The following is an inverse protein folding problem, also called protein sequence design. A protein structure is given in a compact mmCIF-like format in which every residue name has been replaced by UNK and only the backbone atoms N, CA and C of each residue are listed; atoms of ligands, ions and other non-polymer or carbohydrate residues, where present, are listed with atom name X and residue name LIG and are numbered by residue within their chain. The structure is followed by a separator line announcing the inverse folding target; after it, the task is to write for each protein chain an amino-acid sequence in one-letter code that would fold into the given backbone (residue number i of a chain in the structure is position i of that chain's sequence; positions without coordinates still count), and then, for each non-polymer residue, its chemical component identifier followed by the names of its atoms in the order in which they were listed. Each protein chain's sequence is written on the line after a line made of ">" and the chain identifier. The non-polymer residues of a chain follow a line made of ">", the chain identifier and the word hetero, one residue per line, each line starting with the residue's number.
data_IF_679840069662
#
_entry.id   IF_679840069662
#
_cell.length_a   1.000
_cell.length_b   1.000
_cell.length_c   1.000
_cell.angle_alpha   90.00
_cell.angle_beta   90.00
_cell.angle_gamma   90.00
#
_symmetry.space_group_name_H-M   'P 1'
#
loop_
_entity.id
_entity.type
_entity.pdbx_description
1 polymer ?
#
# COMPACT_ATOMS: atom_id res chain seq x y z
N UNK A 1 45.50 10.11 25.80
CA UNK A 1 44.36 10.70 26.18
C UNK A 1 43.60 11.54 25.20
N UNK A 2 44.64 12.96 24.53
CA UNK A 2 44.17 13.79 23.47
C UNK A 2 43.48 13.09 22.18
N UNK A 3 44.24 12.18 21.33
CA UNK A 3 43.43 11.49 20.53
C UNK A 3 42.39 10.45 20.75
N UNK A 4 41.98 10.27 21.71
CA UNK A 4 40.83 9.17 22.15
C UNK A 4 39.41 10.04 22.28
N UNK A 5 39.65 11.58 22.76
CA UNK A 5 38.38 12.39 22.71
C UNK A 5 37.96 13.02 21.39
N UNK A 6 39.26 13.49 20.43
CA UNK A 6 39.15 14.30 19.16
C UNK A 6 38.58 13.30 18.25
N UNK A 7 38.81 12.08 17.92
CA UNK A 7 38.19 11.25 17.06
C UNK A 7 36.49 11.04 17.63
N UNK A 8 35.90 10.94 18.82
CA UNK A 8 34.75 10.94 18.91
C UNK A 8 33.90 12.30 18.23
N UNK A 9 35.04 13.58 18.57
CA UNK A 9 34.37 15.02 18.97
C UNK A 9 34.17 15.35 17.10
N UNK A 10 35.32 14.44 16.37
CA UNK A 10 35.50 15.06 14.97
C UNK A 10 34.02 13.99 14.26
N UNK A 11 33.70 12.75 14.68
CA UNK A 11 32.66 11.94 13.95
C UNK A 11 31.66 12.45 14.92
N UNK A 12 31.09 13.22 15.46
CA UNK A 12 29.94 13.56 16.27
C UNK A 12 30.09 14.81 15.43
N UNK A 13 30.55 15.72 14.95
CA UNK A 13 30.78 16.86 14.29
C UNK A 13 30.02 16.77 12.81
N UNK A 14 31.32 15.72 12.21
CA UNK A 14 30.54 15.58 11.04
C UNK A 14 28.69 14.77 11.04
N UNK A 15 28.53 14.01 11.71
CA UNK A 15 26.98 13.52 12.25
C UNK A 15 26.57 14.74 12.34
N UNK A 16 26.64 15.67 13.14
CA UNK A 16 25.90 17.02 12.97
C UNK A 16 25.53 17.44 11.50
N UNK A 17 27.44 18.13 10.54
CA UNK A 17 26.78 19.00 9.67
C UNK A 17 26.25 18.20 8.73
N UNK A 18 26.03 16.72 8.80
CA UNK A 18 25.21 15.83 7.69
C UNK A 18 24.02 16.29 7.96
N UNK A 19 23.58 15.81 9.04
CA UNK A 19 21.83 16.23 9.84
C UNK A 19 21.70 17.66 9.49
N UNK A 20 22.43 18.48 9.83
CA UNK A 20 22.34 20.12 9.47
C UNK A 20 21.58 20.23 8.00
N UNK A 21 23.05 19.55 7.05
CA UNK A 21 22.19 19.29 5.49
C UNK A 21 21.49 19.00 5.18
N UNK A 22 20.94 17.48 6.06
CA UNK A 22 19.95 17.08 5.30
C UNK A 22 18.64 17.47 5.75
N UNK A 23 18.36 18.15 6.87
CA UNK A 23 17.32 18.19 7.63
C UNK A 23 17.18 19.47 7.28
N UNK A 24 17.86 20.69 7.24
CA UNK A 24 17.76 22.28 7.32
C UNK A 24 18.20 22.54 6.37
N UNK A 25 19.33 22.61 5.45
CA UNK A 25 19.50 23.27 4.39
C UNK A 25 19.05 22.93 2.72
N UNK A 26 19.01 21.41 2.69
CA UNK A 26 18.38 20.70 1.27
C UNK A 26 17.13 21.20 1.21
N UNK A 27 16.39 20.74 2.38
CA UNK A 27 14.88 21.31 2.35
C UNK A 27 14.12 23.02 2.01
N UNK A 28 15.09 23.38 2.49
CA UNK A 28 14.87 25.10 2.55
C UNK A 28 15.85 25.74 1.00
N UNK A 29 17.09 25.20 0.43
CA UNK A 29 17.45 25.01 -0.64
C UNK A 29 16.14 24.66 -2.16
N UNK A 30 15.77 23.85 -1.89
CA UNK A 30 14.76 22.97 -2.52
C UNK A 30 13.20 24.28 -2.88
N UNK A 31 12.94 24.14 -1.29
CA UNK A 31 11.80 25.73 -1.11
C UNK A 31 12.59 26.49 -2.22
N UNK A 32 13.44 27.37 -2.05
CA UNK A 32 14.03 28.48 -2.93
C UNK A 32 14.11 28.72 -3.83
N UNK A 33 14.39 27.05 -4.33
CA UNK A 33 14.80 26.87 -6.14
C UNK A 33 13.07 26.84 -6.83
N UNK A 34 12.70 26.32 -6.34
CA UNK A 34 10.84 25.69 -6.57
C UNK A 34 10.30 26.98 -6.72
N UNK A 35 10.38 27.80 -5.44
CA UNK A 35 9.50 28.94 -5.57
C UNK A 35 10.10 29.80 -6.58
N UNK A 36 11.13 30.03 -7.01
CA UNK A 36 11.58 30.85 -7.98
C UNK A 36 11.50 30.60 -9.45
N UNK A 37 10.70 29.05 -10.02
CA UNK A 37 10.18 29.02 -10.60
C UNK A 37 8.88 28.70 -10.72
N UNK A 38 7.73 29.34 -9.60
CA UNK A 38 6.79 29.84 -9.78
C UNK A 38 5.75 28.37 -8.71
N UNK A 39 6.80 27.16 -8.59
CA UNK A 39 5.84 26.23 -7.66
C UNK A 39 5.70 26.67 -5.94
N UNK A 40 5.16 26.97 -5.79
CA UNK A 40 4.51 27.58 -4.42
C UNK A 40 4.45 26.42 -3.62
N UNK A 41 3.93 26.58 -2.07
CA UNK A 41 3.57 25.97 -0.98
C UNK A 41 3.54 25.70 0.22
N UNK A 42 2.69 25.33 1.38
CA UNK A 42 3.07 25.29 2.74
C UNK A 42 4.86 25.40 2.80
N UNK A 43 5.59 26.48 3.87
CA UNK A 43 6.58 26.57 4.00
C UNK A 43 7.13 25.04 4.69
N UNK A 44 8.42 24.84 4.51
CA UNK A 44 8.94 23.75 5.23
C UNK A 44 9.32 23.55 7.15
N UNK A 45 8.90 23.04 7.83
CA UNK A 45 8.67 22.95 9.15
C UNK A 45 10.14 22.17 9.41
N UNK A 46 11.76 22.30 9.86
CA UNK A 46 12.02 21.66 10.64
C UNK A 46 11.96 19.63 11.48
N UNK A 47 12.53 18.79 10.23
CA UNK A 47 12.02 17.40 10.67
C UNK A 47 10.63 17.25 9.64
N UNK A 48 10.16 17.78 10.32
CA UNK A 48 8.03 17.24 10.42
C UNK A 48 7.88 17.77 8.90
N UNK A 49 8.44 18.85 8.39
CA UNK A 49 8.10 18.86 6.61
C UNK A 49 6.30 19.73 6.93
N UNK A 50 5.47 19.07 6.12
CA UNK A 50 3.73 19.46 6.48
C UNK A 50 3.32 18.77 7.37
N UNK A 51 4.15 17.36 7.51
CA UNK A 51 3.28 16.60 8.31
C UNK A 51 2.43 16.29 9.43
N UNK A 52 2.44 17.36 10.53
CA UNK A 52 2.22 17.76 11.53
C UNK A 52 0.79 18.53 11.34
N UNK A 53 1.17 19.71 10.21
CA UNK A 53 -0.17 20.52 9.59
C UNK A 53 -1.52 19.78 9.17
N UNK A 54 -0.34 18.63 8.37
CA UNK A 54 -1.84 17.78 7.66
C UNK A 54 -2.59 16.71 8.54
N UNK A 55 -2.18 16.37 9.89
CA UNK A 55 -2.20 15.55 10.62
C UNK A 55 -3.54 16.15 11.57
N UNK A 56 -2.74 17.67 11.73
CA UNK A 56 -3.92 18.91 12.22
C UNK A 56 -5.17 18.58 11.52
N UNK A 57 -5.37 19.07 10.34
CA UNK A 57 -6.33 18.94 9.21
C UNK A 57 -7.12 18.24 9.21
N UNK A 58 -6.31 16.72 9.19
CA UNK A 58 -7.10 15.74 9.32
C UNK A 58 -8.12 15.53 9.86
N UNK A 59 -7.26 15.72 11.28
CA UNK A 59 -8.27 15.47 12.25
C UNK A 59 -9.67 16.44 12.96
N UNK A 60 -9.34 17.94 12.70
CA UNK A 60 -10.27 18.53 12.32
C UNK A 60 -11.32 18.75 11.48
N UNK A 61 -10.87 17.82 10.04
CA UNK A 61 -12.17 17.25 9.10
C UNK A 61 -12.91 16.39 10.05
N UNK A 62 -11.93 15.54 10.14
CA UNK A 62 -12.70 14.23 10.67
C UNK A 62 -13.52 14.07 12.30
N UNK A 63 -13.14 15.41 13.34
CA UNK A 63 -14.08 15.69 13.95
C UNK A 63 -15.71 16.23 13.65
N UNK A 64 -15.89 16.84 12.94
CA UNK A 64 -17.19 17.10 12.38
C UNK A 64 -17.66 16.59 11.73
N UNK A 65 -19.43 16.70 11.77
CA UNK A 65 -20.00 15.97 10.80
C UNK A 65 -20.24 16.76 9.85
N UNK A 66 -20.76 15.95 8.46
CA UNK A 66 -20.96 16.38 7.50
C UNK A 66 -22.50 16.08 6.70
N UNK A 67 -22.88 16.41 5.91
CA UNK A 67 -24.17 16.27 5.52
C UNK A 67 -23.99 15.53 4.26
N UNK A 68 -24.81 14.42 4.03
CA UNK A 68 -24.69 13.43 2.54
C UNK A 68 -24.89 14.22 0.87
N UNK A 69 -23.35 14.15 0.62
CA UNK A 69 -23.68 15.26 -0.42
C UNK A 69 -22.03 14.55 -1.25
N UNK A 70 -21.86 14.84 -2.47
CA UNK A 70 -21.26 14.37 -3.12
C UNK A 70 -19.57 14.93 -2.93
N UNK A 71 -19.70 16.17 -2.42
CA UNK A 71 -18.59 16.94 -1.98
C UNK A 71 -17.84 16.40 -0.81
N UNK A 72 -16.92 15.37 -1.17
CA UNK A 72 -16.33 14.65 -0.27
C UNK A 72 -14.74 15.28 -0.41
N UNK A 73 -14.18 15.82 -0.81
CA UNK A 73 -12.68 16.15 -0.83
C UNK A 73 -12.41 16.96 0.16
N UNK A 74 -12.88 17.68 0.78
CA UNK A 74 -12.57 18.91 1.72
C UNK A 74 -12.31 18.49 3.17
N UNK A 75 -13.23 16.75 3.25
CA UNK A 75 -13.14 16.32 4.16
C UNK A 75 -12.71 14.74 3.99
N UNK A 76 -12.19 14.40 2.80
CA UNK A 76 -11.24 13.05 3.27
C UNK A 76 -9.50 13.12 3.18
N UNK A 77 -9.92 14.42 1.87
CA UNK A 77 -8.20 15.12 2.03
C UNK A 77 -8.41 16.21 1.93
N UNK A 78 -8.23 16.94 3.14
CA UNK A 78 -8.50 18.61 3.63
C UNK A 78 -7.51 19.28 2.90
N UNK A 79 -5.77 18.91 3.33
CA UNK A 79 -4.91 19.10 3.30
C UNK A 79 -4.60 19.31 1.52
N UNK A 80 -5.12 18.50 0.75
CA UNK A 80 -4.81 18.63 -0.46
C UNK A 80 -5.86 19.80 -1.22
N UNK A 81 -6.94 19.49 -0.86
CA UNK A 81 -8.25 20.50 -0.84
C UNK A 81 -7.76 22.14 -0.54
N UNK A 82 -7.41 22.05 0.95
CA UNK A 82 -6.60 23.60 0.99
C UNK A 82 -5.91 24.54 0.08
N UNK A 83 -4.56 23.74 0.28
CA UNK A 83 -3.77 23.75 -0.45
C UNK A 83 -3.29 24.05 -2.37
N UNK A 84 -4.11 23.08 -2.67
CA UNK A 84 -5.05 23.41 -4.43
C UNK A 84 -5.52 24.67 -4.47
N UNK A 85 -6.42 24.92 -3.38
CA UNK A 85 -7.11 26.36 -3.49
C UNK A 85 -6.09 27.64 -3.23
N UNK A 86 -5.37 27.24 -2.09
CA UNK A 86 -3.94 28.18 -2.00
C UNK A 86 -2.91 28.62 -2.64
N UNK A 87 -2.38 27.80 -3.09
CA UNK A 87 -1.21 27.40 -4.19
C UNK A 87 -0.89 27.29 -5.95
N UNK A 88 -2.30 26.61 -5.82
CA UNK A 88 -2.59 26.45 -7.39
C UNK A 88 -3.29 24.76 -7.57
N UNK A 89 -2.87 24.53 -9.20
CA UNK A 89 -3.11 23.09 -9.10
C UNK A 89 -1.51 22.47 -9.13
N UNK A 90 -0.44 22.96 -8.84
CA UNK A 90 0.80 22.50 -8.82
C UNK A 90 1.11 22.87 -7.71
N UNK A 91 2.02 22.38 -6.39
CA UNK A 91 2.53 22.94 -5.74
C UNK A 91 3.46 22.13 -4.74
N UNK A 92 4.39 22.37 -4.17
CA UNK A 92 5.34 21.99 -3.03
C UNK A 92 4.70 21.18 -1.53
N UNK A 93 4.25 20.26 -1.39
CA UNK A 93 4.77 19.95 -0.14
C UNK A 93 5.88 19.05 0.78
N UNK A 94 5.61 18.37 2.24
CA UNK A 94 7.05 18.29 2.70
C UNK A 94 5.98 17.13 3.29
N UNK A 95 6.73 15.69 3.17
CA UNK A 95 6.77 14.46 3.63
C UNK A 95 7.90 14.16 4.96
N UNK A 96 8.20 15.34 6.13
CA UNK A 96 9.51 15.31 6.68
C UNK A 96 10.11 16.01 5.89
N UNK A 97 11.39 15.60 5.73
CA UNK A 97 12.36 16.44 5.17
C UNK A 97 12.25 16.05 3.88
N UNK A 98 11.22 15.34 2.91
CA UNK A 98 11.26 14.83 1.59
C UNK A 98 10.10 15.77 0.65
N UNK A 99 10.60 16.91 0.05
CA UNK A 99 9.79 17.33 -0.86
C UNK A 99 8.80 16.78 -1.72
N UNK A 100 7.69 17.21 -1.47
CA UNK A 100 6.92 16.22 -2.82
C UNK A 100 6.13 17.35 -3.46
N UNK A 101 6.31 17.04 -5.24
CA UNK A 101 5.68 18.19 -5.55
C UNK A 101 4.18 17.25 -6.03
N UNK A 102 3.15 17.99 -5.71
CA UNK A 102 1.72 17.75 -6.02
C UNK A 102 1.17 18.26 -7.37
N UNK A 103 0.91 17.33 -8.39
CA UNK A 103 0.65 17.40 -9.89
C UNK A 103 -1.26 17.37 -10.16
N UNK A 104 -1.79 18.36 -10.20
CA UNK A 104 -3.22 18.16 -10.81
C UNK A 104 -3.57 18.63 -11.67
N UNK A 105 -2.66 18.89 -13.10
CA UNK A 105 -2.62 18.74 -14.35
C UNK A 105 -2.65 17.63 -15.26
N UNK A 106 -3.92 16.92 -16.05
CA UNK A 106 -3.83 15.89 -16.75
C UNK A 106 -3.23 15.54 -17.56
N UNK A 107 -2.30 16.79 -18.27
CA UNK A 107 -1.22 16.37 -19.09
C UNK A 107 0.34 15.98 -18.37
N UNK A 108 0.77 16.42 -17.20
CA UNK A 108 1.42 16.45 -16.84
C UNK A 108 1.74 14.77 -16.15
N UNK A 109 0.24 14.43 -15.51
CA UNK A 109 -0.28 13.52 -15.03
C UNK A 109 0.20 12.09 -15.75
N UNK A 110 0.12 12.36 -17.31
CA UNK A 110 -0.08 11.50 -18.08
C UNK A 110 1.18 11.43 -18.72
N UNK A 111 1.86 12.36 -18.56
CA UNK A 111 3.58 11.91 -18.80
C UNK A 111 4.62 11.50 -17.57
N UNK A 112 4.52 11.93 -16.31
CA UNK A 112 4.55 11.35 -15.14
C UNK A 112 4.31 9.63 -15.04
N UNK A 113 2.80 9.30 -15.77
CA UNK A 113 2.57 7.83 -15.61
C UNK A 113 2.98 7.48 -16.71
N UNK A 114 3.36 8.41 -17.75
CA UNK A 114 3.71 7.47 -19.14
C UNK A 114 5.46 7.07 -19.00
N UNK A 115 6.45 7.37 -17.87
CA UNK A 115 6.92 7.10 -17.37
C UNK A 115 8.16 6.27 -18.57
N UNK A 116 8.18 6.85 -19.50
CA UNK A 116 8.60 6.12 -20.90
C UNK A 116 10.39 6.32 -20.59
N UNK A 117 11.12 7.43 -20.22
CA UNK A 117 12.02 7.76 -19.79
C UNK A 117 12.36 6.89 -18.11
N UNK A 118 11.91 5.96 -18.16
CA UNK A 118 12.03 5.97 -16.14
C UNK A 118 12.30 6.27 -15.02
N UNK A 119 11.74 7.84 -15.67
CA UNK A 119 12.39 9.24 -14.45
C UNK A 119 12.13 9.80 -13.21
N UNK A 120 10.47 8.97 -13.53
CA UNK A 120 9.60 8.41 -12.11
C UNK A 120 9.30 7.09 -11.44
N UNK A 121 10.34 6.72 -10.62
CA UNK A 121 10.46 5.44 -10.02
C UNK A 121 9.86 5.64 -8.67
N UNK A 122 9.33 4.25 -8.55
CA UNK A 122 7.55 4.35 -7.45
C UNK A 122 8.70 4.66 -6.62
N UNK A 123 8.23 5.50 -5.04
CA UNK A 123 8.43 5.80 -3.54
C UNK A 123 8.26 4.25 -3.02
N UNK A 124 10.14 4.23 -2.39
CA UNK A 124 10.13 3.52 -1.58
C UNK A 124 8.85 3.10 -0.36
N UNK A 125 8.60 1.93 -0.09
CA UNK A 125 6.72 1.85 0.54
C UNK A 125 7.93 2.24 1.97
N UNK A 126 6.85 3.09 2.94
CA UNK A 126 7.00 3.41 4.35
C UNK A 126 7.24 1.72 5.10
N UNK A 127 7.39 1.72 6.66
CA UNK A 127 7.84 0.15 7.31
C UNK A 127 6.23 -0.48 7.03
N UNK A 128 5.38 0.21 7.41
CA UNK A 128 3.98 -0.07 7.21
C UNK A 128 3.24 -0.64 6.20
N UNK A 129 3.27 0.51 4.64
CA UNK A 129 3.15 -0.12 3.62
C UNK A 129 3.57 -1.40 3.25
N UNK A 130 5.17 -1.43 3.76
CA UNK A 130 5.99 -2.85 3.40
C UNK A 130 5.19 -4.06 4.34
N UNK A 131 5.05 -3.81 5.33
CA UNK A 131 3.97 -4.95 6.08
C UNK A 131 2.74 -5.15 5.33
N UNK A 132 1.83 -3.84 4.80
CA UNK A 132 0.88 -4.80 4.36
C UNK A 132 1.03 -5.21 2.39
N UNK A 133 2.20 -4.53 1.82
CA UNK A 133 2.07 -5.10 0.14
C UNK A 133 3.37 -5.99 -0.26
N UNK A 134 4.58 -5.37 0.61
CA UNK A 134 5.64 -6.25 0.85
C UNK A 134 6.09 -5.81 -0.71
N UNK A 135 7.09 -6.35 -1.40
CA UNK A 135 7.44 -6.79 -2.54
C UNK A 135 6.60 -7.42 -3.79
N UNK A 136 5.30 -7.12 -3.42
CA UNK A 136 4.12 -7.53 -4.24
C UNK A 136 3.84 -6.24 -5.37
N UNK A 137 3.21 -6.31 -6.13
CA UNK A 137 3.19 -5.75 -7.59
C UNK A 137 2.50 -4.16 -7.22
N UNK A 138 2.60 -4.01 -6.70
CA UNK A 138 2.04 -2.59 -5.81
C UNK A 138 3.51 -1.78 -5.75
N UNK A 139 4.54 -2.71 -4.86
CA UNK A 139 6.17 -1.81 -4.53
C UNK A 139 6.94 -1.93 -5.45
N UNK A 140 7.09 -3.06 -6.26
CA UNK A 140 8.36 -3.85 -6.65
C UNK A 140 8.34 -2.74 -7.99
N UNK A 141 9.50 -3.33 -8.55
CA UNK A 141 10.20 -2.41 -10.32
C UNK A 141 11.05 -3.35 -10.45
N UNK A 142 11.81 -3.13 -12.03
CA UNK A 142 12.41 -3.51 -12.78
C UNK A 142 11.90 -4.80 -12.95
N UNK A 143 12.93 -5.83 -13.40
CA UNK A 143 12.57 -7.64 -13.75
C UNK A 143 11.38 -8.06 -12.99
N UNK A 144 11.72 -7.95 -11.42
CA UNK A 144 10.57 -8.85 -10.79
C UNK A 144 9.79 -8.14 -10.70
N UNK A 145 9.19 -6.65 -11.21
CA UNK A 145 8.14 -6.20 -11.63
C UNK A 145 7.32 -7.00 -13.13
N UNK A 146 8.66 -7.31 -13.98
CA UNK A 146 7.78 -7.78 -15.36
C UNK A 146 7.25 -8.98 -15.05
N UNK A 147 7.75 -9.85 -14.09
CA UNK A 147 7.77 -11.20 -14.03
C UNK A 147 6.25 -11.33 -13.41
N UNK A 148 6.11 -11.04 -12.05
CA UNK A 148 4.94 -10.96 -11.29
C UNK A 148 3.64 -10.13 -12.33
N UNK A 149 3.98 -9.40 -12.93
CA UNK A 149 3.06 -8.17 -13.89
C UNK A 149 2.71 -9.41 -14.99
N UNK A 150 3.46 -10.19 -15.18
CA UNK A 150 3.46 -10.93 -16.17
C UNK A 150 2.03 -12.34 -15.56
N UNK A 151 2.36 -12.54 -14.59
CA UNK A 151 1.41 -13.70 -14.13
C UNK A 151 -0.14 -13.09 -13.76
N UNK A 152 -0.06 -11.79 -13.35
CA UNK A 152 -1.32 -10.88 -13.09
C UNK A 152 -2.03 -10.70 -13.97
N UNK A 153 -1.45 -10.22 -14.78
CA UNK A 153 -2.00 -10.50 -16.41
C UNK A 153 -2.28 -11.85 -17.20
N UNK A 154 -1.94 -12.73 -16.53
CA UNK A 154 -2.23 -14.21 -17.00
C UNK A 154 -3.46 -14.30 -16.28
N UNK A 155 -3.57 -13.87 -15.29
CA UNK A 155 -4.75 -14.04 -13.92
C UNK A 155 -6.07 -13.57 -14.38
N UNK A 156 -5.98 -12.28 -15.01
CA UNK A 156 -6.82 -11.45 -14.84
C UNK A 156 -6.93 -10.64 -16.78
N UNK A 157 -6.60 -11.50 -17.41
CA UNK A 157 -6.93 -11.66 -18.91
C UNK A 157 -8.11 -11.70 -19.24
N UNK A 158 -8.94 -11.15 -20.56
CA UNK A 158 -10.21 -11.30 -21.02
C UNK A 158 -10.56 -12.76 -20.94
N UNK A 159 -10.14 -13.86 -21.36
CA UNK A 159 -10.28 -14.61 -21.43
C UNK A 159 -10.51 -15.52 -20.12
N UNK A 160 -9.77 -15.23 -18.99
CA UNK A 160 -9.79 -15.85 -17.47
C UNK A 160 -10.97 -15.22 -16.88
N UNK A 161 -10.98 -13.68 -17.29
CA UNK A 161 -12.31 -13.07 -16.73
C UNK A 161 -13.72 -13.47 -16.99
N UNK A 162 -13.67 -14.15 -18.60
CA UNK A 162 -14.84 -14.71 -18.64
C UNK A 162 -15.10 -16.19 -17.80
N UNK A 163 -14.38 -16.76 -17.39
CA UNK A 163 -13.96 -18.01 -16.53
C UNK A 163 -14.65 -17.55 -15.06
N UNK A 164 -14.44 -16.14 -14.94
CA UNK A 164 -14.82 -15.88 -13.41
C UNK A 164 -16.62 -15.37 -13.40
N UNK A 165 -16.98 -14.92 -14.52
CA UNK A 165 -18.01 -14.69 -14.49
C UNK A 165 -19.30 -15.58 -13.50
N UNK A 166 -19.37 -16.41 -13.33
CA UNK A 166 -20.23 -17.63 -13.30
C UNK A 166 -20.39 -17.47 -11.30
N UNK A 167 -18.73 -17.14 -11.29
CA UNK A 167 -18.12 -17.36 -9.92
C UNK A 167 -18.74 -15.79 -9.13
N UNK A 168 -18.69 -14.85 -9.72
CA UNK A 168 -19.20 -13.11 -9.56
C UNK A 168 -20.66 -13.30 -9.44
N UNK A 169 -21.50 -14.42 -10.65
CA UNK A 169 -23.09 -14.21 -10.48
C UNK A 169 -23.41 -14.48 -9.10
N UNK A 170 -23.03 -15.84 -8.71
CA UNK A 170 -23.24 -16.76 -7.74
C UNK A 170 -23.21 -15.58 -6.38
N UNK A 171 -22.02 -15.32 -6.41
CA UNK A 171 -21.95 -14.33 -4.93
C UNK A 171 -22.62 -12.65 -4.82
N UNK A 172 -23.24 -12.58 -6.23
CA UNK A 172 -24.39 -11.39 -6.19
C UNK A 172 -25.61 -12.13 -5.68
N UNK A 173 -26.12 -13.46 -6.23
CA UNK A 173 -27.12 -14.11 -6.10
C UNK A 173 -27.18 -14.54 -4.48
N UNK A 174 -26.36 -14.36 -4.04
CA UNK A 174 -26.56 -15.21 -2.56
C UNK A 174 -26.40 -14.25 -1.49
N UNK A 175 -25.64 -12.85 -2.05
CA UNK A 175 -25.71 -11.19 -1.37
C UNK A 175 -27.24 -11.13 -1.81
N UNK A 176 -28.19 -10.74 -2.57
CA UNK A 176 -29.75 -10.87 -3.04
C UNK A 176 -29.99 -11.68 -2.47
N UNK A 177 -29.92 -12.84 -2.13
CA UNK A 177 -31.14 -13.89 -1.35
C UNK A 177 -30.90 -13.39 0.34
N UNK A 178 -29.58 -13.10 1.04
CA UNK A 178 -29.53 -12.62 2.21
C UNK A 178 -30.71 -11.85 2.42
N UNK A 179 -30.41 -10.69 1.40
CA UNK A 179 -30.98 -9.28 1.20
C UNK A 179 -32.86 -9.54 1.67
N UNK A 180 -33.09 -10.69 0.98
CA UNK A 180 -34.60 -10.90 0.99
C UNK A 180 -34.78 -10.43 2.48
N UNK A 181 -34.36 -11.08 3.34
CA UNK A 181 -34.99 -11.16 5.02
C UNK A 181 -35.08 -9.42 5.55
N UNK A 182 -34.19 -8.35 4.54
CA UNK A 182 -34.15 -6.85 5.06
C UNK A 182 -35.52 -6.20 4.41
N UNK A 183 -36.15 -7.05 3.54
CA UNK A 183 -37.42 -6.15 2.93
C UNK A 183 -38.19 -5.03 3.94
N UNK A 184 -38.26 -4.15 3.73
CA UNK A 184 -39.03 -3.17 4.38
C UNK A 184 -37.45 -2.63 4.97
N UNK A 185 -36.52 -2.96 5.82
CA UNK A 185 -35.33 -2.10 6.83
C UNK A 185 -34.26 -1.91 5.85
N UNK A 186 -33.92 -0.82 6.10
CA UNK A 186 -32.78 -0.04 6.06
C UNK A 186 -31.47 -1.21 6.44
N UNK A 187 -31.05 -0.96 5.45
CA UNK A 187 -29.09 -1.47 5.18
C UNK A 187 -28.20 -1.28 5.41
N UNK A 188 -26.85 -1.84 6.21
CA UNK A 188 -25.28 -1.14 5.71
C UNK A 188 -25.06 -1.45 4.82
N UNK A 189 -24.61 -0.45 3.61
CA UNK A 189 -24.44 -1.47 2.33
C UNK A 189 -22.92 -1.60 2.25
N UNK A 190 -21.86 -0.55 3.24
CA UNK A 190 -20.62 -0.92 3.21
C UNK A 190 -20.24 -2.71 3.13
N UNK A 191 -20.58 -2.87 4.45
CA UNK A 191 -20.07 -4.09 4.80
C UNK A 191 -20.59 -5.05 3.92
N UNK A 192 -21.74 -5.28 3.52
CA UNK A 192 -22.61 -6.19 2.47
C UNK A 192 -21.79 -6.10 0.97
N UNK A 193 -21.08 -5.24 0.37
CA UNK A 193 -20.18 -4.76 -0.74
C UNK A 193 -18.95 -5.20 -0.30
N UNK A 194 -18.56 -5.34 1.01
CA UNK A 194 -17.03 -5.23 1.32
C UNK A 194 -16.96 -6.66 1.37
N UNK A 195 -18.13 -7.82 1.59
CA UNK A 195 -18.13 -8.79 2.10
C UNK A 195 -18.48 -9.79 0.38
N UNK A 196 -19.49 -8.69 -0.12
CA UNK A 196 -19.08 -9.35 -1.52
C UNK A 196 -18.06 -9.25 -2.35
N UNK A 197 -16.93 -8.50 -2.32
CA UNK A 197 -15.94 -7.81 -3.09
C UNK A 197 -14.82 -9.27 -2.54
N UNK A 198 -14.68 -9.31 -1.16
CA UNK A 198 -14.11 -10.63 -0.57
C UNK A 198 -14.39 -11.75 -0.85
N UNK A 199 -15.62 -12.14 -0.89
CA UNK A 199 -16.22 -13.45 -2.21
C UNK A 199 -16.09 -13.85 -3.27
N UNK A 200 -15.81 -12.25 -4.05
CA UNK A 200 -15.70 -12.79 -5.49
C UNK A 200 -14.14 -12.86 -5.61
N UNK A 201 -13.24 -11.86 -5.26
CA UNK A 201 -11.76 -12.16 -5.14
C UNK A 201 -11.22 -13.60 -4.60
N UNK A 202 -11.82 -14.11 -3.59
CA UNK A 202 -11.26 -15.28 -2.94
C UNK A 202 -11.79 -16.41 -3.77
N UNK A 203 -12.83 -16.42 -4.60
CA UNK A 203 -13.45 -17.65 -5.54
C UNK A 203 -12.77 -17.11 -6.88
N UNK A 204 -12.29 -16.49 -7.21
CA UNK A 204 -11.78 -16.36 -8.58
C UNK A 204 -10.67 -15.91 -8.69
N UNK A 205 -9.58 -15.09 -8.06
CA UNK A 205 -8.39 -15.06 -7.83
C UNK A 205 -7.68 -16.27 -6.73
N UNK A 206 -8.31 -17.05 -5.92
CA UNK A 206 -7.68 -17.66 -4.70
C UNK A 206 -8.39 -19.15 -4.90
N UNK A 207 -9.62 -19.22 -5.71
CA UNK A 207 -10.18 -20.48 -6.08
C UNK A 207 -10.44 -21.09 -4.71
N UNK A 208 -10.94 -20.36 -3.25
CA UNK A 208 -11.21 -20.12 -2.16
C UNK A 208 -12.88 -19.75 -1.79
N UNK A 209 -12.80 -19.51 -0.57
CA UNK A 209 -14.28 -18.97 -0.13
C UNK A 209 -13.61 -17.88 0.69
N UNK A 210 -14.62 -16.61 1.19
CA UNK A 210 -14.62 -15.80 2.02
C UNK A 210 -14.33 -16.54 3.22
N UNK A 211 -14.80 -17.38 3.74
CA UNK A 211 -14.74 -18.15 4.72
C UNK A 211 -13.04 -18.37 5.27
N UNK A 212 -12.81 -18.87 4.03
CA UNK A 212 -11.19 -19.60 4.08
C UNK A 212 -10.35 -18.41 4.21
N UNK A 213 -10.55 -17.13 3.49
CA UNK A 213 -9.99 -15.95 3.25
C UNK A 213 -10.34 -15.34 4.48
N UNK A 214 -10.77 -14.88 5.37
CA UNK A 214 -11.65 -14.24 6.49
C UNK A 214 -10.28 -13.67 7.14
N UNK A 215 -9.93 -14.93 7.84
CA UNK A 215 -8.54 -14.05 8.80
C UNK A 215 -7.30 -13.21 7.80
N UNK A 216 -7.40 -13.46 6.70
CA UNK A 216 -6.44 -12.70 5.80
C UNK A 216 -7.01 -11.38 5.78
N UNK A 217 -8.36 -11.34 5.47
CA UNK A 217 -9.20 -9.54 5.26
C UNK A 217 -8.86 -8.83 6.86
N UNK A 218 -9.05 -9.80 7.42
CA UNK A 218 -9.22 -9.35 9.08
C UNK A 218 -7.25 -8.74 9.17
N UNK A 219 -6.86 -9.54 8.91
CA UNK A 219 -6.03 -8.68 9.37
C UNK A 219 -5.08 -7.67 8.21
N UNK A 220 -5.43 -7.89 7.09
CA UNK A 220 -4.94 -6.73 6.38
C UNK A 220 -5.42 -5.60 6.79
N UNK A 221 -7.09 -5.62 7.41
CA UNK A 221 -8.07 -4.74 7.64
C UNK A 221 -7.32 -3.35 8.93
N UNK A 222 -6.38 -4.42 9.64
CA UNK A 222 -5.82 -3.81 10.46
C UNK A 222 -4.93 -3.32 10.39
N UNK A 223 -3.88 -4.25 9.70
CA UNK A 223 -2.40 -3.23 9.37
C UNK A 223 -2.65 -2.00 8.08
N UNK A 224 -4.19 -1.68 8.04
CA UNK A 224 -4.11 -0.80 6.90
C UNK A 224 -5.00 0.41 7.62
N UNK A 225 -5.71 -0.12 8.92
CA UNK A 225 -5.22 1.22 10.16
C UNK A 225 -4.53 1.61 10.77
N UNK A 226 -3.15 0.49 11.01
CA UNK A 226 -2.49 1.06 11.73
C UNK A 226 -1.15 1.97 10.83
N UNK A 227 -1.27 1.26 9.56
CA UNK A 227 -0.12 2.12 8.54
C UNK A 227 -0.98 3.70 8.14
N UNK A 228 -2.69 3.86 8.72
CA UNK A 228 -2.93 4.91 8.05
C UNK A 228 -3.22 6.04 9.55
N UNK A 229 -2.83 5.28 10.76
CA UNK A 229 -2.52 5.59 11.92
C UNK A 229 -0.72 6.68 12.13
N UNK A 230 0.09 5.95 11.55
CA UNK A 230 0.80 6.46 10.90
C UNK A 230 1.51 7.11 9.79
N UNK A 231 0.54 7.53 8.91
CA UNK A 231 0.91 7.82 7.71
C UNK A 231 1.51 9.38 7.79
N UNK A 232 1.43 10.06 8.66
CA UNK A 232 1.72 10.93 9.11
C UNK A 232 2.61 11.41 10.22
N UNK A 233 3.08 10.44 10.80
CA UNK A 233 3.94 10.34 12.09
C UNK A 233 5.51 10.20 11.25
N UNK A 234 6.08 11.48 11.39
CA UNK A 234 7.26 11.34 11.27
C UNK A 234 8.26 10.83 12.03
N UNK A 235 8.93 9.97 11.14
CA UNK A 235 10.64 9.03 12.11
C UNK A 235 11.45 9.94 11.50
N UNK A 236 12.52 9.86 12.77
CA UNK A 236 13.68 9.99 12.98
C UNK A 236 14.31 8.56 12.95
N UNK A 237 15.24 8.98 12.26
CA UNK A 237 15.69 6.94 11.51
C UNK A 237 17.00 6.40 13.25
N UNK A 238 17.27 7.43 13.92
CA UNK A 238 18.45 6.99 15.09
C UNK A 238 17.37 6.72 15.82
N UNK A 239 16.26 7.78 16.28
CA UNK A 239 15.27 6.92 17.48
C UNK A 239 14.83 6.07 17.21
N UNK A 240 14.18 5.59 15.90
CA UNK A 240 13.22 4.02 15.83
C UNK A 240 14.16 2.95 15.75
N UNK A 241 15.52 3.14 15.63
CA UNK A 241 16.60 2.03 16.49
C UNK A 241 16.32 1.50 17.64
N UNK A 242 16.47 2.91 18.65
CA UNK A 242 16.07 2.38 19.86
C UNK A 242 15.50 2.08 21.40
N UNK A 243 13.83 2.14 20.24
CA UNK A 243 12.86 1.91 20.73
C UNK A 243 11.51 1.43 19.60
N UNK A 244 11.38 0.17 19.55
CA UNK A 244 10.31 -0.37 18.60
C UNK A 244 8.91 0.64 18.77
N UNK A 245 7.75 0.45 18.33
CA UNK A 245 6.68 1.50 19.03
C UNK A 245 5.64 -0.22 18.73
N UNK A 246 4.54 -0.17 19.36
CA UNK A 246 3.61 -0.72 19.59
C UNK A 246 3.10 -1.25 18.08
N UNK A 247 2.55 -0.36 17.71
CA UNK A 247 2.35 -0.39 16.20
C UNK A 247 3.29 -1.61 15.00
N UNK A 248 4.58 -0.94 15.67
CA UNK A 248 5.42 -2.10 14.57
C UNK A 248 5.55 -2.99 14.99
N UNK A 249 5.53 -3.54 16.76
CA UNK A 249 5.10 -4.80 16.58
C UNK A 249 4.31 -5.75 16.47
N UNK A 250 2.63 -4.91 16.41
CA UNK A 250 1.54 -5.99 15.52
C UNK A 250 1.48 -5.86 14.70
N UNK A 251 2.08 -4.69 13.51
CA UNK A 251 2.32 -4.96 12.28
C UNK A 251 3.39 -5.83 12.09
N UNK A 252 4.06 -6.98 12.64
CA UNK A 252 4.87 -7.65 12.77
C UNK A 252 4.27 -8.46 12.82
N UNK A 253 4.20 -9.11 13.98
CA UNK A 253 2.98 -10.10 14.30
C UNK A 253 1.74 -10.29 13.49
N UNK A 254 1.27 -9.55 12.58
CA UNK A 254 0.14 -9.58 11.64
C UNK A 254 0.70 -10.10 10.81
N UNK A 255 1.40 -9.53 10.17
CA UNK A 255 2.36 -9.93 8.83
C UNK A 255 3.17 -11.23 9.10
N UNK A 256 3.61 -11.83 10.46
CA UNK A 256 3.57 -13.09 9.80
C UNK A 256 2.72 -13.84 9.90
N UNK A 257 1.38 -13.65 10.78
CA UNK A 257 -0.32 -14.63 11.11
C UNK A 257 -0.29 -14.77 9.60
N UNK A 258 -0.49 -13.45 8.56
CA UNK A 258 -0.76 -13.58 7.29
C UNK A 258 -0.18 -14.74 6.22
N UNK A 259 1.55 -14.34 6.79
CA UNK A 259 2.16 -15.71 6.12
C UNK A 259 1.85 -17.47 6.43
N UNK A 260 1.59 -17.37 7.51
CA UNK A 260 1.17 -18.33 8.14
C UNK A 260 -0.36 -19.26 7.42
N UNK A 261 -0.85 -18.37 7.31
CA UNK A 261 -2.29 -18.34 6.52
C UNK A 261 -1.88 -18.63 4.81
N UNK A 262 -1.05 -18.11 4.12
CA UNK A 262 -1.08 -18.20 3.08
C UNK A 262 -0.28 -19.55 2.97
N UNK A 263 0.67 -20.04 3.55
CA UNK A 263 1.58 -21.12 3.28
C UNK A 263 0.15 -22.36 3.56
N UNK A 264 -0.66 -22.00 4.84
CA UNK A 264 -1.46 -23.18 5.23
C UNK A 264 -2.46 -23.16 3.49
N UNK A 265 -2.67 -21.94 2.72
CA UNK A 265 -3.73 -22.33 1.58
C UNK A 265 -2.89 -23.22 0.38
N UNK A 266 -1.30 -22.73 0.23
CA UNK A 266 0.07 -23.16 -0.91
C UNK A 266 -0.20 -24.68 -0.30
N UNK A 267 -0.31 -25.32 0.92
CA UNK A 267 -0.37 -26.60 1.24
C UNK A 267 -1.37 -27.39 0.92
N UNK A 268 -2.32 -26.56 1.36
CA UNK A 268 -3.61 -27.32 0.74
C UNK A 268 -3.86 -27.55 -0.81
N UNK A 269 -2.99 -26.79 -1.22
CA UNK A 269 -3.40 -26.82 -3.18
C UNK A 269 -2.20 -28.20 -3.10
N UNK A 270 -1.14 -28.01 -2.49
CA UNK A 270 -0.10 -29.11 -2.94
C UNK A 270 -0.41 -30.43 -2.27
N UNK A 271 -1.12 -30.87 -1.76
CA UNK A 271 -1.68 -31.91 -0.84
C UNK A 271 -2.42 -32.37 -1.70
N UNK A 272 -3.86 -31.34 -2.38
CA UNK A 272 -4.67 -32.35 -3.37
C UNK A 272 -3.78 -32.46 -4.86
N UNK A 273 -3.07 -32.11 -5.24
CA UNK A 273 -2.10 -32.40 -6.67
C UNK A 273 -1.36 -34.07 -6.13
N UNK A 274 -0.44 -33.87 -5.06
CA UNK A 274 0.00 -35.19 -4.66
C UNK A 274 -0.81 -35.95 -4.32
N UNK A 275 -2.15 -36.26 -3.87
CA UNK A 275 -2.73 -37.07 -3.58
C UNK A 275 -3.70 -37.68 -4.69
N UNK A 276 -3.81 -36.70 -6.12
CA UNK A 276 -4.15 -36.73 -6.97
C UNK A 276 -5.78 -36.57 -7.23
N UNK A 277 -6.22 -35.94 -6.04
CA UNK A 277 -7.09 -34.69 -6.35
C UNK A 277 -7.51 -33.83 -7.23
N UNK A 278 -6.33 -33.37 -7.46
CA UNK A 278 -6.50 -32.15 -8.73
C UNK A 278 -5.22 -32.78 -9.41
N UNK A 279 -5.16 -32.07 -11.25
CA UNK A 279 -4.28 -33.05 -11.91
C UNK A 279 -3.08 -31.74 -12.06
N UNK A 280 -3.01 -30.43 -11.42
CA UNK A 280 -2.15 -29.26 -11.23
C UNK A 280 -3.29 -28.32 -10.49
N UNK A 281 -2.56 -27.24 -10.09
CA UNK A 281 -2.40 -26.25 -9.04
C UNK A 281 -3.37 -25.42 -9.18
N UNK A 282 -3.79 -25.22 -10.70
CA UNK A 282 -5.23 -24.67 -11.58
C UNK A 282 -4.49 -23.46 -12.07
N UNK A 283 -5.34 -22.69 -12.35
CA UNK A 283 -5.25 -21.40 -13.55
C UNK A 283 -5.73 -20.23 -12.85
N UNK A 284 -6.39 -20.30 -11.66
CA UNK A 284 -6.65 -18.96 -11.02
C UNK A 284 -5.00 -18.58 -10.57
N UNK A 285 -5.45 -17.19 -10.21
CA UNK A 285 -4.08 -16.66 -9.30
C UNK A 285 -3.20 -17.08 -8.82
N UNK A 286 -3.77 -17.84 -7.35
CA UNK A 286 -2.74 -18.37 -6.62
C UNK A 286 -2.31 -19.57 -7.46
N UNK A 287 -2.95 -20.50 -7.79
CA UNK A 287 -2.46 -21.57 -8.98
C UNK A 287 -1.40 -21.21 -9.90
N UNK A 288 -1.48 -19.67 -10.56
CA UNK A 288 -0.18 -18.99 -11.17
C UNK A 288 0.91 -18.98 -10.12
N UNK A 289 1.13 -18.38 -9.24
CA UNK A 289 1.79 -18.34 -8.10
C UNK A 289 2.35 -19.34 -7.63
N UNK A 290 1.68 -20.45 -7.05
CA UNK A 290 2.36 -21.84 -6.99
C UNK A 290 3.10 -22.49 -8.14
N UNK A 291 2.29 -22.15 -9.49
CA UNK A 291 3.05 -22.78 -10.60
C UNK A 291 4.59 -21.91 -10.22
N UNK A 292 4.66 -20.82 -10.54
CA UNK A 292 5.51 -20.08 -10.55
C UNK A 292 6.69 -20.35 -8.72
N UNK A 293 6.01 -20.81 -7.88
CA UNK A 293 7.20 -21.03 -6.72
C UNK A 293 7.58 -22.28 -7.00
N UNK A 294 7.17 -22.79 -8.22
CA UNK A 294 7.68 -24.43 -8.34
C UNK A 294 8.41 -24.86 -9.62
N UNK A 295 9.04 -23.55 -10.34
CA UNK A 295 9.15 -23.26 -11.35
C UNK A 295 10.79 -23.39 -11.61
N UNK A 296 11.25 -24.76 -12.47
CA UNK A 296 12.70 -25.56 -12.62
C UNK A 296 13.62 -23.71 -12.99
N UNK A 297 13.40 -23.17 -13.68
CA UNK A 297 13.93 -22.14 -14.22
C UNK A 297 14.09 -20.90 -12.87
N UNK A 298 15.32 -20.75 -12.44
CA UNK A 298 15.11 -19.69 -11.26
C UNK A 298 14.67 -18.24 -11.88
N UNK A 299 14.55 -17.84 -13.08
CA UNK A 299 14.52 -16.66 -13.63
C UNK A 299 12.91 -16.61 -13.47
N UNK A 300 12.34 -17.67 -13.83
CA UNK A 300 10.90 -17.92 -13.59
C UNK A 300 10.68 -18.23 -11.98
N UNK A 301 11.25 -18.91 -11.02
CA UNK A 301 10.96 -19.10 -9.61
C UNK A 301 10.52 -17.87 -8.71
N UNK A 302 9.60 -17.85 -8.02
CA UNK A 302 9.04 -16.66 -7.17
C UNK A 302 9.34 -17.30 -6.16
N UNK A 303 10.39 -16.51 -5.19
CA UNK A 303 10.39 -16.83 -3.38
C UNK A 303 9.04 -17.05 -2.79
N UNK A 304 9.30 -17.95 -1.72
CA UNK A 304 8.56 -17.80 -0.74
C UNK A 304 7.37 -16.25 -0.39
N UNK A 305 8.48 -15.76 0.23
CA UNK A 305 8.09 -14.06 0.33
C UNK A 305 7.57 -13.31 -0.89
N UNK A 306 8.17 -13.61 -2.09
CA UNK A 306 7.05 -13.17 -3.24
C UNK A 306 5.73 -13.31 -3.19
N UNK A 307 5.54 -14.80 -3.37
CA UNK A 307 4.11 -15.10 -3.72
C UNK A 307 3.21 -14.74 -2.46
N UNK A 308 3.75 -14.43 -1.01
CA UNK A 308 3.31 -14.53 -0.17
C UNK A 308 2.37 -12.58 -0.07
N UNK A 309 3.13 -11.91 -0.52
CA UNK A 309 3.26 -10.39 -0.79
C UNK A 309 2.60 -10.15 -2.16
N UNK A 310 2.59 -11.10 -2.93
CA UNK A 310 1.25 -11.37 -4.01
C UNK A 310 0.04 -11.20 -3.61
N UNK A 311 0.01 -12.70 -2.76
CA UNK A 311 -1.56 -13.10 -2.08
C UNK A 311 -2.08 -12.25 -1.09
N UNK A 312 -1.01 -11.16 -0.57
CA UNK A 312 -1.49 -9.51 0.25
C UNK A 312 -1.79 -8.74 -0.33
N UNK A 313 -1.30 -8.63 -1.48
CA UNK A 313 -1.46 -7.23 -2.61
C UNK A 313 -2.90 -7.44 -3.21
N UNK A 314 -3.17 -8.65 -3.50
CA UNK A 314 -4.16 -8.93 -4.46
C UNK A 314 -5.66 -9.12 -3.33
N UNK A 315 -6.00 -9.98 -2.30
CA UNK A 315 -6.58 -9.54 -1.03
C UNK A 315 -6.63 -8.40 -0.84
N UNK A 316 -5.55 -7.37 -0.81
CA UNK A 316 -5.70 -5.90 -0.05
C UNK A 316 -6.34 -5.33 -1.01
N UNK A 317 -6.11 -5.51 -2.56
CA UNK A 317 -6.49 -4.64 -3.83
C UNK A 317 -8.33 -5.15 -4.52
N UNK A 318 -8.53 -6.61 -3.98
CA UNK A 318 -9.53 -7.10 -4.47
C UNK A 318 -10.76 -6.78 -3.49
#
# INVERSE_FOLDING_TARGET
>A
MKLVILVPCSLFFVALVKFLYDYLWRPLRIQQMLNSQGIRGPPYRFIHGSNKEVAKMRQEALSKPMALRHDIFPRVQPHIYTWTNKYGKNYLSWDGVRAELVISEPELIKEVLKNSEKAFPKRNPTVFISKLVGNGLFSVEGEKWVKQRKLGNHAFHGESLKNMTPAVIASVETMLEKWKGYVGKEIELFEEFRLLTSEVISRTAFGSSYLEGQKIFDMLSKLAIIMHRNLFKTRIPWISKLWKPADILESEELANEIQGCVMKMIKKREDRVVNGEADSFGNDFLGLLVNAYHDLDDKNMLSLGDLVDECKTFYLAG
#
